data_IF_276332529030
#
_entry.id   IF_276332529030
#
_cell.length_a   1.000
_cell.length_b   1.000
_cell.length_c   1.000
_cell.angle_alpha   90.00
_cell.angle_beta   90.00
_cell.angle_gamma   90.00
#
_symmetry.space_group_name_H-M   'P 1'
#
loop_
_entity.id
_entity.type
_entity.pdbx_description
1 polymer ?
#
# COMPACT_ATOMS: atom_id res chain seq x y z
N UNK A 1 5.60 14.40 -24.39
CA UNK A 1 4.82 13.83 -23.44
C UNK A 1 5.44 13.70 -22.22
N UNK A 2 4.95 14.74 -21.55
CA UNK A 2 5.67 14.98 -20.12
C UNK A 2 4.75 13.98 -18.59
N UNK A 3 5.35 13.56 -18.16
CA UNK A 3 4.63 12.50 -17.20
C UNK A 3 5.34 13.21 -15.48
N UNK A 4 4.71 13.14 -14.74
CA UNK A 4 5.27 13.67 -13.11
C UNK A 4 4.70 12.78 -12.53
N UNK A 5 5.35 12.02 -11.35
CA UNK A 5 4.35 11.48 -10.13
C UNK A 5 4.55 12.21 -9.30
N UNK A 6 3.83 12.24 -8.28
CA UNK A 6 3.92 13.10 -7.04
C UNK A 6 3.88 12.52 -5.84
N UNK A 7 4.61 11.83 -4.23
CA UNK A 7 4.26 11.37 -3.44
C UNK A 7 3.52 12.55 -2.63
N UNK A 8 2.17 12.33 -2.05
CA UNK A 8 2.16 13.37 -1.33
C UNK A 8 1.15 13.21 -0.22
N UNK A 9 0.14 13.62 0.92
CA UNK A 9 -0.84 13.35 2.06
C UNK A 9 -2.28 13.95 1.82
N UNK A 10 -3.23 13.43 2.25
CA UNK A 10 -4.19 14.36 2.40
C UNK A 10 -4.12 15.08 4.01
N UNK A 11 -3.93 16.49 3.65
CA UNK A 11 -4.03 16.92 4.99
C UNK A 11 -5.20 17.90 5.01
N UNK A 12 -5.23 18.70 5.94
CA UNK A 12 -6.53 19.46 6.86
C UNK A 12 -6.00 20.77 6.75
N UNK A 13 -6.80 21.71 6.82
CA UNK A 13 -7.00 23.05 6.17
C UNK A 13 -8.44 23.90 7.18
N UNK A 14 -8.17 24.46 7.63
CA UNK A 14 -9.92 24.99 8.84
C UNK A 14 -10.73 23.68 8.96
N UNK A 15 -10.11 22.50 9.31
CA UNK A 15 -11.11 20.99 9.33
C UNK A 15 -11.76 20.65 8.33
N UNK A 16 -11.02 20.71 7.29
CA UNK A 16 -11.67 20.60 5.57
C UNK A 16 -10.47 19.39 5.02
N UNK A 17 -10.76 18.27 4.98
CA UNK A 17 -9.44 17.44 4.34
C UNK A 17 -9.28 17.97 2.66
N UNK A 18 -7.86 18.52 2.12
CA UNK A 18 -7.38 18.57 1.34
C UNK A 18 -6.27 18.10 0.99
N UNK A 19 -5.93 18.23 -0.64
CA UNK A 19 -5.24 18.14 -1.74
C UNK A 19 -4.29 19.12 -2.03
N UNK A 20 -3.12 19.32 -1.40
CA UNK A 20 -2.16 20.76 -2.14
C UNK A 20 -0.75 19.76 -2.92
N UNK A 21 -0.75 20.61 -4.31
CA UNK A 21 0.42 20.12 -5.00
C UNK A 21 0.45 21.91 -5.69
N UNK A 22 1.74 21.83 -5.43
CA UNK A 22 2.50 23.02 -6.34
C UNK A 22 3.68 23.12 -6.81
N UNK A 23 4.28 23.40 -7.36
CA UNK A 23 5.71 23.63 -7.93
C UNK A 23 6.38 23.77 -9.57
N UNK A 24 7.29 23.81 -10.26
CA UNK A 24 7.31 23.45 -11.39
C UNK A 24 6.96 22.56 -12.07
N UNK A 25 7.50 21.20 -11.45
CA UNK A 25 7.08 19.94 -11.91
C UNK A 25 5.38 19.91 -12.61
N UNK A 26 4.58 20.38 -11.84
CA UNK A 26 3.36 20.76 -12.15
C UNK A 26 2.96 21.25 -13.77
N UNK A 27 3.45 22.43 -13.76
CA UNK A 27 4.13 23.24 -15.10
C UNK A 27 4.22 22.36 -16.28
N UNK A 28 5.64 21.36 -16.14
CA UNK A 28 6.63 20.46 -16.75
C UNK A 28 5.11 19.11 -17.60
N UNK A 29 4.08 18.65 -16.36
CA UNK A 29 3.51 18.17 -16.69
C UNK A 29 1.83 17.88 -17.28
N UNK A 30 2.03 19.24 -17.79
CA UNK A 30 0.94 20.41 -19.06
C UNK A 30 -0.52 21.25 -17.59
N UNK A 31 0.05 21.05 -16.36
CA UNK A 31 -0.66 21.70 -15.71
C UNK A 31 -0.44 23.36 -15.30
N UNK A 32 -1.36 23.92 -16.33
CA UNK A 32 -1.17 25.61 -16.39
C UNK A 32 -1.80 26.20 -15.80
N UNK A 33 -0.96 27.88 -15.11
CA UNK A 33 -2.18 28.02 -14.11
C UNK A 33 -3.35 29.12 -15.14
N UNK A 34 -4.32 28.80 -14.01
CA UNK A 34 -5.95 29.79 -15.12
C UNK A 34 -6.87 28.41 -15.47
N UNK A 35 -6.36 27.18 -15.80
CA UNK A 35 -6.87 25.88 -16.27
C UNK A 35 -7.80 25.63 -15.14
N UNK A 36 -8.99 25.50 -15.90
CA UNK A 36 -9.64 25.00 -14.85
C UNK A 36 -10.20 23.21 -14.78
N UNK A 37 -10.54 22.83 -14.03
CA UNK A 37 -10.41 21.36 -13.96
C UNK A 37 -12.00 20.46 -13.06
N UNK A 38 -12.20 19.78 -14.06
CA UNK A 38 -13.94 19.14 -13.62
C UNK A 38 -13.01 17.98 -13.09
N UNK A 39 -13.85 17.19 -11.75
CA UNK A 39 -13.51 16.45 -10.91
C UNK A 39 -14.29 15.51 -10.86
N UNK A 40 -13.93 14.25 -11.24
CA UNK A 40 -14.25 13.05 -11.31
C UNK A 40 -14.11 11.68 -10.70
N UNK A 41 -14.93 11.45 -9.61
CA UNK A 41 -14.58 10.53 -8.30
C UNK A 41 -14.86 9.06 -8.71
N UNK A 42 -14.28 7.95 -8.81
CA UNK A 42 -14.80 6.63 -8.88
C UNK A 42 -14.45 5.97 -7.38
N UNK A 43 -15.61 5.70 -6.71
CA UNK A 43 -15.75 5.55 -5.07
C UNK A 43 -14.83 3.61 -5.53
N UNK A 44 -15.54 2.98 -6.42
CA UNK A 44 -15.38 1.10 -6.03
C UNK A 44 -13.13 1.49 -6.55
N UNK A 45 -12.68 2.46 -7.18
CA UNK A 45 -11.45 2.50 -7.05
C UNK A 45 -10.68 3.21 -6.14
N UNK A 46 -11.23 3.70 -5.41
CA UNK A 46 -10.78 5.44 -4.68
C UNK A 46 -9.94 6.07 -5.17
N UNK A 47 -10.71 6.24 -6.00
CA UNK A 47 -9.29 7.29 -7.04
C UNK A 47 -10.49 8.89 -7.61
N UNK A 48 -9.49 9.63 -7.70
CA UNK A 48 -9.71 10.78 -7.80
C UNK A 48 -9.32 11.45 -9.31
N UNK A 49 -9.89 11.97 -10.18
CA UNK A 49 -9.22 12.28 -11.28
C UNK A 49 -9.89 13.35 -11.83
N UNK A 50 -8.72 14.73 -11.78
CA UNK A 50 -9.47 15.79 -12.50
C UNK A 50 -9.07 15.79 -14.40
N UNK A 51 -9.97 16.27 -14.88
CA UNK A 51 -9.53 16.83 -16.05
C UNK A 51 -9.46 18.13 -16.40
N UNK A 52 -8.95 18.42 -17.47
CA UNK A 52 -9.63 19.73 -17.77
C UNK A 52 -10.72 20.12 -18.57
N UNK A 53 -11.44 20.97 -17.94
CA UNK A 53 -13.20 21.06 -18.43
C UNK A 53 -13.06 21.65 -19.75
N UNK A 54 -13.95 21.01 -20.50
CA UNK A 54 -14.66 21.69 -21.53
C UNK A 54 -15.37 23.11 -21.36
N UNK A 55 -15.23 23.80 -22.27
CA UNK A 55 -15.75 24.87 -22.78
C UNK A 55 -16.88 25.57 -22.33
N UNK A 56 -17.51 26.27 -21.53
CA UNK A 56 -19.10 26.06 -21.52
C UNK A 56 -19.16 24.79 -19.91
N UNK A 57 -18.70 24.46 -19.37
CA UNK A 57 -18.31 23.51 -18.14
C UNK A 57 -19.25 24.40 -17.05
N UNK A 58 -20.40 23.44 -16.70
CA UNK A 58 -21.45 24.35 -15.67
C UNK A 58 -21.20 23.53 -14.07
N UNK A 59 -20.53 22.72 -14.33
CA UNK A 59 -20.45 21.78 -12.54
C UNK A 59 -19.25 22.58 -11.92
N UNK A 60 -19.13 21.80 -10.53
CA UNK A 60 -18.07 21.95 -9.99
C UNK A 60 -16.56 21.63 -10.56
N UNK A 61 -15.57 22.66 -10.63
CA UNK A 61 -14.20 22.93 -11.18
C UNK A 61 -13.74 23.41 -9.79
N UNK A 62 -12.35 22.91 -10.62
CA UNK A 62 -10.82 23.36 -9.42
C UNK A 62 -10.19 24.06 -10.02
N UNK A 63 -9.75 25.17 -9.72
CA UNK A 63 -8.68 26.04 -10.27
C UNK A 63 -7.54 26.07 -10.08
N UNK A 64 -6.57 25.91 -10.98
CA UNK A 64 -4.79 26.13 -10.73
C UNK A 64 -4.87 27.57 -10.84
N UNK A 65 -4.16 27.98 -9.58
CA UNK A 65 -3.95 29.24 -9.06
C UNK A 65 -2.33 29.62 -9.25
N UNK A 66 -1.83 30.53 -8.98
CA UNK A 66 -0.36 31.05 -8.85
C UNK A 66 -0.02 31.21 -7.96
N UNK A 67 0.95 30.24 -6.99
CA UNK A 67 2.37 30.74 -5.68
C UNK A 67 3.20 31.61 -6.36
N UNK A 68 3.85 32.98 -5.98
CA UNK A 68 5.06 33.54 -6.31
C UNK A 68 5.79 33.36 -5.13
N UNK A 69 6.93 33.19 -4.67
CA UNK A 69 8.02 32.79 -3.95
C UNK A 69 9.30 33.05 -4.40
N UNK A 70 10.06 33.62 -4.17
CA UNK A 70 11.87 34.11 -4.24
C UNK A 70 11.50 34.96 -5.97
N UNK A 71 10.70 35.68 -5.59
CA UNK A 71 10.27 35.86 -7.92
C UNK A 71 10.03 34.66 -8.76
N UNK A 72 9.99 33.77 -7.80
CA UNK A 72 9.22 32.38 -9.10
C UNK A 72 7.59 32.39 -8.80
N UNK A 73 7.13 32.07 -9.64
CA UNK A 73 5.72 31.82 -9.91
C UNK A 73 5.64 30.37 -10.15
N UNK A 74 5.01 29.72 -9.52
CA UNK A 74 4.57 28.04 -9.59
C UNK A 74 3.29 28.21 -9.48
N UNK A 75 2.45 26.74 -10.17
CA UNK A 75 1.68 26.60 -10.47
C UNK A 75 0.91 25.93 -9.41
N UNK A 76 -0.63 26.23 -8.84
CA UNK A 76 -0.43 25.57 -7.33
C UNK A 76 -2.26 25.08 -8.10
N UNK A 77 -2.82 24.06 -7.44
CA UNK A 77 -3.94 23.25 -7.21
C UNK A 77 -3.68 22.40 -5.88
N UNK A 78 -5.05 23.41 -5.54
CA UNK A 78 -5.95 22.83 -4.18
C UNK A 78 -7.10 22.52 -4.45
N UNK A 79 -7.16 20.79 -3.89
CA UNK A 79 -8.63 20.25 -3.94
C UNK A 79 -9.07 20.39 -2.59
N UNK A 80 -9.97 20.95 -2.36
CA UNK A 80 -10.79 20.70 -1.09
C UNK A 80 -11.76 21.01 -1.52
N UNK A 81 -12.81 19.80 -0.93
CA UNK A 81 -13.72 18.69 -1.13
C UNK A 81 -14.09 17.97 -0.33
N UNK A 82 -15.64 18.08 0.63
CA UNK A 82 -15.97 16.64 1.42
C UNK A 82 -15.95 15.52 0.98
N UNK A 83 -15.75 15.46 -0.56
CA UNK A 83 -15.52 14.05 -1.17
C UNK A 83 -14.28 13.35 -0.95
N UNK A 84 -13.18 14.32 -0.62
CA UNK A 84 -11.91 13.71 -0.10
C UNK A 84 -12.37 13.21 0.90
N UNK A 85 -12.67 13.38 2.09
CA UNK A 85 -12.85 12.71 3.09
C UNK A 85 -13.88 11.52 2.99
N UNK A 86 -14.58 11.43 1.95
CA UNK A 86 -15.14 10.34 1.91
C UNK A 86 -14.38 9.10 1.64
N UNK A 87 -13.24 9.28 0.72
CA UNK A 87 -12.49 8.49 0.08
C UNK A 87 -11.29 8.46 0.80
N UNK A 88 -10.66 9.30 1.88
CA UNK A 88 -9.11 9.26 2.08
C UNK A 88 -9.51 9.55 3.62
N UNK A 89 -8.84 9.21 4.52
CA UNK A 89 -8.63 9.61 5.95
C UNK A 89 -7.73 10.66 5.88
N UNK A 90 -7.58 11.68 6.75
CA UNK A 90 -6.09 12.45 6.95
C UNK A 90 -5.14 11.87 7.34
N UNK A 91 -3.99 11.99 6.48
CA UNK A 91 -2.51 11.52 6.41
C UNK A 91 -2.44 10.50 6.04
N UNK A 92 -3.66 10.48 5.32
CA UNK A 92 -3.57 9.17 4.11
C UNK A 92 -1.94 9.68 2.38
N UNK A 93 -1.53 8.81 2.69
CA UNK A 93 -0.50 9.02 1.55
C UNK A 93 -0.89 8.55 0.09
N UNK A 94 -0.77 9.57 -0.36
CA UNK A 94 -0.94 9.61 -1.75
C UNK A 94 -0.44 9.43 -3.12
N UNK A 95 -0.46 8.92 -3.90
CA UNK A 95 0.38 8.76 -5.07
C UNK A 95 -0.40 9.64 -6.16
N UNK A 96 -0.24 11.26 -6.66
CA UNK A 96 -0.61 11.87 -8.19
C UNK A 96 0.39 11.34 -9.14
N UNK A 97 -0.12 11.03 -10.06
CA UNK A 97 0.27 10.97 -11.17
C UNK A 97 -0.26 12.00 -12.17
N UNK A 98 0.25 13.00 -12.91
CA UNK A 98 0.18 13.61 -13.97
C UNK A 98 0.26 13.03 -15.58
N UNK A 99 -0.46 13.19 -16.30
CA UNK A 99 -0.04 12.91 -17.64
C UNK A 99 -0.65 14.17 -18.70
N UNK A 100 -0.22 14.78 -19.01
CA UNK A 100 -0.38 16.02 -20.31
C UNK A 100 -1.77 16.77 -19.98
N UNK A 101 -1.16 17.18 -18.43
CA UNK A 101 -2.54 18.01 -17.93
C UNK A 101 -3.50 17.35 -17.21
N UNK A 102 -3.70 15.90 -17.62
CA UNK A 102 -4.64 14.93 -16.87
C UNK A 102 -4.12 14.53 -15.06
N UNK A 103 -5.07 14.97 -14.21
CA UNK A 103 -4.46 14.44 -12.77
C UNK A 103 -4.89 13.12 -11.80
N UNK A 104 -4.25 12.15 -12.11
CA UNK A 104 -4.78 10.98 -10.98
C UNK A 104 -4.30 10.92 -9.46
N UNK A 105 -5.26 10.63 -8.92
CA UNK A 105 -5.29 10.59 -7.16
C UNK A 105 -5.22 9.45 -6.60
N UNK A 106 -4.62 8.74 -6.30
CA UNK A 106 -4.74 7.35 -5.56
C UNK A 106 -4.71 7.13 -4.49
N UNK A 107 -4.41 6.26 -3.55
CA UNK A 107 -3.65 5.98 -2.31
C UNK A 107 -2.15 5.88 -2.98
N UNK A 108 -0.55 5.69 -1.88
CA UNK A 108 -0.29 4.93 -2.44
C UNK A 108 0.00 3.85 -2.66
N UNK A 109 0.79 3.26 -2.74
CA UNK A 109 0.39 1.49 -3.12
C UNK A 109 1.19 1.15 -1.80
N UNK A 110 1.82 1.95 -0.84
CA UNK A 110 2.09 1.51 0.21
C UNK A 110 1.23 1.48 1.56
N UNK A 111 0.51 2.51 1.34
CA UNK A 111 -1.06 2.33 2.16
C UNK A 111 -1.39 2.14 1.83
N UNK A 112 -2.21 1.69 0.38
CA UNK A 112 -3.17 0.65 -0.15
C UNK A 112 -2.87 -0.97 0.46
N UNK A 113 -1.14 -1.30 0.51
CA UNK A 113 -0.41 -2.52 1.42
C UNK A 113 -0.98 -2.46 2.84
N UNK A 114 -0.76 -1.48 3.37
CA UNK A 114 -0.82 -1.13 4.73
C UNK A 114 -2.58 -1.76 5.01
N UNK A 115 -3.33 -1.19 4.65
CA UNK A 115 -4.95 -1.37 4.97
C UNK A 115 -5.14 -2.29 4.46
N UNK A 116 -4.77 -2.87 3.17
CA UNK A 116 -5.11 -4.39 2.99
C UNK A 116 -4.93 -5.26 3.90
N UNK A 117 -3.50 -5.54 4.43
CA UNK A 117 -2.93 -6.57 5.60
C UNK A 117 -3.70 -6.10 6.53
N UNK A 118 -3.57 -4.97 7.39
CA UNK A 118 -4.44 -5.03 8.24
C UNK A 118 -5.97 -5.72 8.10
N UNK A 119 -6.73 -5.24 6.82
CA UNK A 119 -8.21 -5.73 6.54
C UNK A 119 -7.98 -7.48 6.82
N UNK A 120 -7.55 -7.60 6.28
CA UNK A 120 -7.05 -9.33 6.08
C UNK A 120 -6.73 -9.73 7.22
N UNK A 121 -5.86 -9.22 8.27
CA UNK A 121 -5.77 -10.05 9.27
C UNK A 121 -6.79 -9.70 10.55
N UNK A 122 -7.50 -8.82 10.77
CA UNK A 122 -8.40 -8.23 11.23
C UNK A 122 -9.62 -9.44 10.50
N UNK A 123 -9.88 -9.77 9.67
CA UNK A 123 -10.65 -10.45 8.97
C UNK A 123 -10.70 -11.70 9.45
N UNK A 124 -9.61 -12.49 9.55
CA UNK A 124 -9.08 -13.53 9.52
C UNK A 124 -9.50 -13.90 11.34
N UNK A 125 -8.91 -12.95 12.30
CA UNK A 125 -9.68 -12.99 13.34
C UNK A 125 -10.51 -12.77 13.91
N UNK A 126 -11.56 -12.31 13.85
CA UNK A 126 -13.31 -12.24 13.29
C UNK A 126 -13.43 -13.63 12.97
N UNK A 127 -13.16 -14.19 11.72
CA UNK A 127 -13.70 -15.57 11.12
C UNK A 127 -13.39 -16.76 11.96
N UNK A 128 -11.95 -16.89 12.58
CA UNK A 128 -11.59 -17.84 13.10
C UNK A 128 -10.40 -18.44 12.08
N UNK A 129 -10.25 -17.41 11.20
CA UNK A 129 -9.15 -18.11 10.20
C UNK A 129 -7.90 -18.70 10.47
N UNK A 130 -7.24 -19.36 9.94
CA UNK A 130 -5.28 -19.46 10.85
C UNK A 130 -5.03 -18.70 10.10
N UNK A 131 -4.05 -17.72 10.85
CA UNK A 131 -3.08 -16.61 10.67
C UNK A 131 -1.72 -17.40 9.69
N UNK A 132 -1.63 -17.51 8.77
CA UNK A 132 -0.45 -17.68 7.76
C UNK A 132 0.71 -16.85 8.29
N UNK A 133 1.47 -17.94 8.65
CA UNK A 133 3.23 -17.30 8.85
C UNK A 133 4.44 -17.63 8.00
N UNK A 134 5.21 -16.46 7.57
CA UNK A 134 6.41 -16.65 6.75
C UNK A 134 7.41 -16.57 7.36
N UNK A 135 7.99 -17.77 7.86
CA UNK A 135 8.98 -17.65 8.54
C UNK A 135 10.45 -18.19 7.47
N UNK A 136 11.20 -17.21 7.61
CA UNK A 136 12.68 -16.64 7.37
C UNK A 136 13.78 -17.44 8.17
N UNK A 137 14.60 -18.23 7.68
CA UNK A 137 15.49 -18.33 8.59
C UNK A 137 15.14 -19.55 9.78
N UNK A 138 14.64 -20.78 9.40
CA UNK A 138 13.42 -21.60 9.73
C UNK A 138 14.26 -22.07 10.59
N UNK A 139 15.46 -22.66 10.15
CA UNK A 139 15.79 -24.00 11.23
C UNK A 139 15.35 -24.96 11.25
N UNK A 140 14.99 -26.22 12.56
CA UNK A 140 14.30 -27.14 12.37
C UNK A 140 13.42 -26.87 12.97
N UNK A 141 12.38 -25.21 13.00
CA UNK A 141 11.68 -24.90 13.09
C UNK A 141 10.88 -24.82 14.73
N UNK A 142 11.98 -24.59 15.43
CA UNK A 142 11.34 -24.47 16.95
C UNK A 142 11.14 -23.34 17.36
N UNK A 143 11.13 -22.01 17.18
CA UNK A 143 10.91 -20.48 17.23
C UNK A 143 9.66 -20.44 16.48
N UNK A 144 9.08 -21.05 15.11
CA UNK A 144 7.69 -21.29 15.05
C UNK A 144 7.23 -22.28 15.43
N UNK A 145 7.60 -23.44 16.69
CA UNK A 145 7.08 -24.33 17.29
C UNK A 145 6.16 -23.20 18.47
N UNK A 146 7.17 -22.90 19.16
CA UNK A 146 6.93 -21.86 19.61
C UNK A 146 6.04 -20.71 20.15
N UNK A 147 5.70 -19.97 18.81
CA UNK A 147 4.76 -19.74 18.44
C UNK A 147 3.62 -19.63 17.69
N UNK A 148 3.92 -20.73 17.13
CA UNK A 148 2.39 -21.80 17.00
C UNK A 148 1.65 -21.88 18.74
N UNK A 149 2.32 -22.39 19.55
CA UNK A 149 1.75 -22.84 20.70
C UNK A 149 1.15 -21.62 21.47
N UNK A 150 2.22 -20.30 21.16
CA UNK A 150 1.67 -19.14 21.85
C UNK A 150 0.22 -18.55 21.24
N UNK A 151 0.06 -18.41 19.90
CA UNK A 151 -1.12 -18.43 19.49
C UNK A 151 -2.39 -19.20 19.69
N UNK A 152 -1.69 -20.61 20.22
CA UNK A 152 -2.82 -21.36 20.28
C UNK A 152 -3.44 -21.31 21.47
N UNK A 153 -2.60 -21.03 22.68
CA UNK A 153 -2.77 -20.38 23.89
C UNK A 153 -3.93 -19.14 23.77
N UNK A 154 -3.77 -18.23 22.98
CA UNK A 154 -4.49 -17.01 22.54
C UNK A 154 -5.57 -17.50 22.37
N UNK A 155 -6.23 -18.55 21.65
CA UNK A 155 -7.15 -19.08 20.78
C UNK A 155 -7.11 -18.79 19.18
N UNK A 156 -6.11 -18.55 18.80
CA UNK A 156 -5.89 -18.32 17.20
C UNK A 156 -5.00 -19.73 16.88
N UNK A 157 -5.54 -19.87 15.80
CA UNK A 157 -4.77 -20.71 14.84
C UNK A 157 -4.07 -19.86 13.79
N UNK A 158 -2.76 -21.03 13.64
CA UNK A 158 -1.57 -20.52 12.92
C UNK A 158 -0.91 -21.52 12.04
N UNK A 159 -0.29 -21.26 10.76
CA UNK A 159 0.51 -22.11 10.35
C UNK A 159 1.31 -21.42 9.14
N UNK A 160 2.59 -22.09 9.34
CA UNK A 160 3.74 -21.66 8.57
C UNK A 160 3.17 -22.00 7.14
N UNK A 161 2.72 -21.14 6.62
CA UNK A 161 2.50 -20.81 5.04
C UNK A 161 3.72 -21.07 4.09
N UNK A 162 4.79 -20.09 4.55
CA UNK A 162 6.11 -20.35 3.68
C UNK A 162 7.21 -20.57 4.51
N UNK A 163 8.03 -21.49 4.57
CA UNK A 163 9.22 -21.43 5.06
C UNK A 163 10.39 -21.17 4.41
N UNK A 164 11.49 -20.34 5.00
CA UNK A 164 12.83 -20.65 4.10
C UNK A 164 13.78 -20.91 4.84
N UNK A 165 14.77 -21.83 4.42
CA UNK A 165 15.76 -22.49 5.35
C UNK A 165 16.85 -23.01 4.01
N UNK A 166 17.97 -22.34 4.77
CA UNK A 166 19.26 -22.94 3.45
C UNK A 166 19.84 -24.15 3.92
N UNK A 167 19.57 -24.66 4.89
CA UNK A 167 20.11 -26.11 5.34
C UNK A 167 19.12 -27.41 5.14
N UNK A 168 19.56 -28.25 4.18
CA UNK A 168 18.44 -28.95 3.87
C UNK A 168 17.64 -29.85 5.18
N UNK A 169 18.72 -30.55 6.14
CA UNK A 169 18.84 -31.14 7.01
C UNK A 169 17.70 -30.70 8.61
N UNK A 170 17.70 -29.20 8.26
CA UNK A 170 17.28 -28.86 9.45
C UNK A 170 15.59 -28.47 8.97
N UNK A 171 15.64 -28.01 7.62
CA UNK A 171 14.00 -28.16 7.21
C UNK A 171 13.18 -29.89 7.31
N UNK A 172 13.76 -30.88 6.73
CA UNK A 172 13.80 -32.01 7.01
C UNK A 172 13.42 -32.65 8.40
N UNK A 173 13.99 -31.66 9.14
CA UNK A 173 13.98 -32.53 10.62
C UNK A 173 12.82 -31.38 10.76
N UNK A 174 12.42 -30.50 10.35
CA UNK A 174 10.77 -29.68 10.99
C UNK A 174 10.21 -30.56 10.34
N UNK A 175 9.83 -30.52 9.76
CA UNK A 175 9.12 -31.37 8.15
C UNK A 175 8.59 -32.41 9.41
N UNK A 176 9.50 -33.42 9.83
CA UNK A 176 9.38 -34.45 10.15
C UNK A 176 8.73 -34.18 11.62
N UNK A 177 9.56 -33.59 12.41
CA UNK A 177 9.45 -33.41 14.00
C UNK A 177 8.04 -32.21 14.42
N UNK A 178 7.57 -31.62 13.15
CA UNK A 178 6.65 -30.22 13.83
C UNK A 178 5.68 -30.59 12.84
N UNK A 179 4.95 -31.63 12.59
CA UNK A 179 4.44 -31.53 11.89
C UNK A 179 2.66 -30.40 11.32
N UNK A 180 2.25 -30.61 13.04
CA UNK A 180 1.54 -28.81 13.43
C UNK A 180 1.99 -27.87 12.77
N UNK A 181 3.28 -27.54 11.99
CA UNK A 181 3.31 -26.23 11.59
C UNK A 181 2.42 -26.67 10.28
N UNK A 182 2.44 -27.12 9.46
CA UNK A 182 2.63 -27.63 8.07
C UNK A 182 1.29 -27.57 7.79
N UNK A 183 0.68 -27.48 6.11
CA UNK A 183 -0.46 -27.92 5.58
C UNK A 183 -0.33 -28.31 4.11
N UNK A 184 -0.80 -28.96 3.45
CA UNK A 184 -0.65 -29.31 2.08
C UNK A 184 -0.77 -27.75 1.37
N UNK A 185 -0.90 -26.55 1.45
CA UNK A 185 -0.53 -25.28 1.11
C UNK A 185 0.51 -24.35 1.26
N UNK A 186 1.49 -25.08 1.97
CA UNK A 186 2.59 -24.43 3.02
C UNK A 186 3.93 -24.75 1.48
N UNK A 187 4.56 -23.66 1.68
CA UNK A 187 5.57 -23.61 0.89
C UNK A 187 6.90 -24.11 1.53
N UNK A 188 7.86 -24.82 1.17
CA UNK A 188 9.08 -24.85 1.44
C UNK A 188 10.10 -24.51 0.83
N UNK A 189 10.38 -23.50 1.03
CA UNK A 189 12.12 -23.36 0.12
C UNK A 189 13.06 -23.59 0.61
N UNK A 190 13.91 -24.92 0.41
CA UNK A 190 15.38 -24.92 0.91
C UNK A 190 16.30 -24.41 -0.42
N UNK A 191 17.07 -23.22 0.02
CA UNK A 191 17.88 -23.14 -0.44
C UNK A 191 17.96 -21.02 0.50
N UNK A 192 18.79 -20.62 -0.30
CA UNK A 192 19.28 -18.87 -0.30
C UNK A 192 18.32 -17.97 -0.32
N UNK A 193 17.94 -17.43 1.18
CA UNK A 193 16.64 -16.28 0.67
C UNK A 193 16.80 -15.06 -0.30
N UNK A 194 18.11 -15.33 -0.81
CA UNK A 194 18.46 -13.85 -1.30
C UNK A 194 18.17 -14.19 -2.64
N UNK A 195 17.99 -15.70 -2.99
CA UNK A 195 17.84 -15.75 -4.48
C UNK A 195 15.69 -16.13 -4.54
N UNK A 196 15.28 -15.96 -3.34
CA UNK A 196 13.74 -15.51 -3.20
C UNK A 196 13.48 -14.72 -3.86
N UNK A 197 12.87 -14.98 -5.02
CA UNK A 197 11.99 -13.72 -5.96
C UNK A 197 10.81 -13.38 -4.94
N UNK A 198 10.68 -12.53 -5.05
CA UNK A 198 9.31 -11.35 -3.98
C UNK A 198 9.30 -10.14 -5.34
N UNK A 199 9.51 -10.66 -6.65
CA UNK A 199 8.86 -9.44 -8.00
C UNK A 199 7.98 -10.57 -8.50
N UNK A 200 6.74 -10.16 -8.86
CA UNK A 200 5.71 -10.99 -8.80
C UNK A 200 4.42 -10.86 -8.63
N UNK A 201 3.51 -10.97 -9.01
CA UNK A 201 2.41 -11.50 -8.97
C UNK A 201 2.10 -12.98 -8.71
N UNK A 202 1.47 -12.92 -7.65
CA UNK A 202 0.79 -14.96 -6.98
C UNK A 202 2.09 -14.79 -5.54
N UNK A 203 2.46 -14.09 -5.18
CA UNK A 203 3.35 -14.31 -3.52
C UNK A 203 2.06 -14.53 -2.79
N UNK A 204 2.29 -15.49 -1.99
CA UNK A 204 1.31 -15.93 -0.74
C UNK A 204 1.13 -15.30 0.64
N UNK A 205 0.86 -13.70 0.88
CA UNK A 205 0.11 -13.16 1.91
C UNK A 205 0.12 -13.66 3.40
N UNK A 206 1.26 -13.65 3.97
CA UNK A 206 1.26 -13.99 5.54
C UNK A 206 0.73 -12.89 6.51
N UNK A 207 0.58 -12.80 7.19
CA UNK A 207 0.35 -11.70 8.55
C UNK A 207 0.94 -11.89 8.95
N UNK A 208 1.73 -12.94 9.64
CA UNK A 208 3.00 -12.63 10.82
C UNK A 208 4.05 -12.98 9.95
N UNK A 209 5.01 -12.36 10.26
CA UNK A 209 6.48 -12.43 9.69
C UNK A 209 7.57 -13.04 10.82
N UNK A 210 8.30 -13.98 11.18
CA UNK A 210 9.37 -14.81 11.95
C UNK A 210 10.42 -14.74 11.83
N UNK A 211 11.49 -14.59 11.98
CA UNK A 211 12.77 -14.78 11.94
C UNK A 211 14.13 -14.61 12.65
N UNK A 212 14.40 -16.27 12.51
CA UNK A 212 15.51 -16.35 13.03
C UNK A 212 16.81 -16.10 12.78
N UNK A 213 16.69 -14.72 12.20
CA UNK A 213 18.49 -14.27 11.59
C UNK A 213 20.05 -14.68 12.23
N UNK A 214 21.10 -15.57 11.80
CA UNK A 214 22.11 -15.43 12.69
C UNK A 214 22.68 -14.10 12.82
N UNK A 215 23.50 -14.20 14.10
CA UNK A 215 24.28 -13.48 14.20
C UNK A 215 25.58 -13.03 14.24
#
# INVERSE_FOLDING_TARGET
>A
MSTTVINTLVSESRSVPRIWLEGQHLAHAGVEIGVQYMLNVCEKLRRIELRPAPQGFSGKTVSVSKRTRNERVYPLIEVRDSIIAALFEVGTKLRVAIHNGRIVISMSHIAMRVQERVSRFLNKLKTGEPLSVLSLFHGGGVLDGAIHEGFQRAGLASYVKIAVEFEGDYIDSSLRNNPQLWRDDSIVINGDIRDVNILGNGIPQAEVCVAGVPC
#
